data_IF_222744943581
#
_entry.id   IF_222744943581
#
_cell.length_a   1.000
_cell.length_b   1.000
_cell.length_c   1.000
_cell.angle_alpha   90.00
_cell.angle_beta   90.00
_cell.angle_gamma   90.00
#
_symmetry.space_group_name_H-M   'P 1'
#
loop_
_entity.id
_entity.type
_entity.pdbx_description
1 polymer ?
#
# COMPACT_ATOMS: atom_id res chain seq x y z
N UNK A 1 25.34 17.33 17.00
CA UNK A 1 24.30 16.58 16.93
C UNK A 1 23.94 15.28 16.02
N UNK A 2 24.29 15.75 14.71
CA UNK A 2 24.63 14.84 13.42
C UNK A 2 25.51 14.06 13.25
N UNK A 3 26.92 14.37 13.73
CA UNK A 3 28.50 13.66 13.85
C UNK A 3 27.92 12.25 14.57
N UNK A 4 27.45 12.39 15.86
CA UNK A 4 27.44 11.42 16.98
C UNK A 4 26.19 10.27 16.78
N UNK A 5 24.96 10.92 16.14
CA UNK A 5 24.07 10.13 15.21
C UNK A 5 24.52 9.27 14.43
N UNK A 6 25.38 9.19 13.35
CA UNK A 6 26.29 8.85 12.48
C UNK A 6 27.31 7.64 12.63
N UNK A 7 28.10 8.35 13.90
CA UNK A 7 28.95 7.56 14.58
C UNK A 7 28.19 6.14 15.34
N UNK A 8 27.36 6.41 16.32
CA UNK A 8 26.11 5.51 16.94
C UNK A 8 25.74 4.32 16.09
N UNK A 9 25.49 4.73 14.62
CA UNK A 9 24.54 3.96 13.57
C UNK A 9 25.34 2.95 12.78
N UNK A 10 26.98 3.77 12.71
CA UNK A 10 27.66 2.37 11.99
C UNK A 10 27.99 1.77 13.17
N UNK A 11 28.56 2.56 14.82
CA UNK A 11 28.74 1.26 15.32
C UNK A 11 27.77 0.03 15.53
N UNK A 12 26.31 0.49 15.69
CA UNK A 12 25.34 -0.92 15.43
C UNK A 12 25.42 -1.36 13.98
N UNK A 13 25.56 -0.97 13.21
CA UNK A 13 26.35 -1.63 11.66
C UNK A 13 27.36 -2.86 11.86
N UNK A 14 28.19 -2.48 12.44
CA UNK A 14 29.74 -3.44 12.78
C UNK A 14 29.26 -4.21 13.85
N UNK A 15 28.42 -4.22 14.94
CA UNK A 15 27.99 -4.75 15.79
C UNK A 15 26.79 -6.10 15.63
N UNK A 16 25.80 -5.84 14.57
CA UNK A 16 25.51 -6.14 13.78
C UNK A 16 25.92 -7.57 12.67
N UNK A 17 26.88 -6.98 12.14
CA UNK A 17 27.51 -7.76 11.39
C UNK A 17 28.52 -8.72 11.93
N UNK A 18 28.80 -8.98 13.39
CA UNK A 18 29.74 -9.59 14.01
C UNK A 18 28.79 -10.15 15.02
N UNK A 19 27.61 -10.27 14.55
CA UNK A 19 26.67 -11.45 15.39
C UNK A 19 25.72 -11.42 16.66
N UNK A 20 25.79 -10.13 17.19
CA UNK A 20 25.08 -9.36 18.34
C UNK A 20 23.50 -9.94 18.10
N UNK A 21 22.91 -10.40 18.23
CA UNK A 21 21.53 -10.60 18.25
C UNK A 21 20.61 -9.58 19.04
N UNK A 22 21.08 -9.30 20.01
CA UNK A 22 20.27 -7.81 20.86
C UNK A 22 20.60 -6.77 20.20
N UNK A 23 21.99 -6.32 19.25
CA UNK A 23 21.32 -5.12 18.50
C UNK A 23 20.41 -5.43 17.13
N UNK A 24 20.53 -6.82 16.84
CA UNK A 24 20.09 -6.83 15.84
C UNK A 24 18.43 -6.72 15.94
N UNK A 25 17.90 -6.57 17.16
CA UNK A 25 16.52 -5.96 17.43
C UNK A 25 16.42 -4.44 17.39
N UNK A 26 17.40 -4.26 17.92
CA UNK A 26 16.97 -2.63 17.95
C UNK A 26 17.49 -2.17 16.62
N UNK A 27 18.27 -2.76 16.04
CA UNK A 27 17.94 -2.21 14.36
C UNK A 27 17.29 -2.68 13.36
N UNK A 28 16.32 -3.49 13.35
CA UNK A 28 14.84 -3.98 13.12
C UNK A 28 13.48 -2.82 13.40
N UNK A 29 14.09 -2.58 14.34
CA UNK A 29 13.00 -1.54 15.91
C UNK A 29 13.49 -0.15 14.66
N UNK A 30 14.19 -0.03 13.80
CA UNK A 30 13.68 1.09 13.09
C UNK A 30 13.21 1.61 11.78
N UNK A 31 12.38 0.49 11.45
CA UNK A 31 11.53 1.06 10.49
C UNK A 31 11.67 1.32 9.31
N UNK A 32 13.21 2.00 8.88
CA UNK A 32 13.54 2.09 7.56
C UNK A 32 15.02 3.10 7.69
N UNK A 33 15.38 3.41 6.88
CA UNK A 33 16.26 4.80 7.58
C UNK A 33 18.05 3.88 6.84
N UNK A 34 17.26 2.57 5.91
CA UNK A 34 18.92 1.80 5.66
C UNK A 34 19.71 2.02 4.52
N UNK A 35 18.90 3.28 4.38
CA UNK A 35 19.80 4.12 3.15
C UNK A 35 21.09 4.89 4.01
N UNK A 36 21.04 4.73 5.13
CA UNK A 36 22.26 5.04 5.97
C UNK A 36 23.83 3.78 5.71
N UNK A 37 23.21 2.61 5.07
CA UNK A 37 23.79 1.14 5.29
C UNK A 37 23.81 0.94 3.99
N UNK A 38 24.18 1.62 2.90
CA UNK A 38 24.45 1.38 1.30
C UNK A 38 25.41 -0.38 1.11
N UNK A 39 25.76 -0.87 1.75
CA UNK A 39 26.52 -1.94 2.03
C UNK A 39 25.58 -3.24 1.92
N UNK A 40 24.29 -3.28 2.96
CA UNK A 40 23.38 -3.68 3.45
C UNK A 40 22.45 -4.67 2.31
N UNK A 41 22.26 -5.79 1.96
CA UNK A 41 21.47 -5.97 1.10
C UNK A 41 19.82 -6.01 1.70
N UNK A 42 18.85 -5.31 0.92
CA UNK A 42 17.81 -5.07 1.85
C UNK A 42 16.46 -6.31 0.94
N UNK A 43 16.37 -7.03 1.44
CA UNK A 43 15.35 -8.19 1.17
C UNK A 43 13.85 -7.59 1.64
N UNK A 44 13.56 -6.96 2.48
CA UNK A 44 12.52 -5.91 3.10
C UNK A 44 11.61 -5.71 2.66
N UNK A 45 12.21 -4.59 1.99
CA UNK A 45 11.36 -3.38 1.53
C UNK A 45 11.31 -3.29 -0.32
N UNK A 46 9.84 -3.79 -0.24
CA UNK A 46 9.60 -4.26 -2.41
C UNK A 46 8.95 -2.70 -2.74
N UNK A 47 10.22 -1.95 -3.11
CA UNK A 47 9.71 -0.71 -4.02
C UNK A 47 10.50 -1.13 -5.72
N UNK A 48 9.75 -0.60 -6.63
CA UNK A 48 9.51 -0.58 -8.02
C UNK A 48 11.49 0.44 -8.18
N UNK A 49 12.68 -0.02 -8.45
CA UNK A 49 13.66 0.28 -8.42
C UNK A 49 13.97 1.14 -10.18
N UNK A 50 12.79 0.95 -10.82
CA UNK A 50 13.47 1.11 -12.46
C UNK A 50 12.72 2.74 -12.86
N UNK A 51 11.43 3.12 -12.13
CA UNK A 51 10.28 3.87 -12.23
C UNK A 51 11.17 5.30 -11.85
N UNK A 52 11.85 5.59 -10.97
CA UNK A 52 11.92 7.36 -10.79
C UNK A 52 13.49 7.05 -11.68
N UNK A 53 12.79 7.24 -12.95
CA UNK A 53 14.14 7.90 -13.98
C UNK A 53 14.77 9.12 -13.43
N UNK A 54 15.88 9.68 -13.81
CA UNK A 54 16.56 10.91 -13.87
C UNK A 54 15.74 11.86 -14.16
N UNK A 55 14.69 11.96 -15.05
CA UNK A 55 14.05 13.01 -15.71
C UNK A 55 13.29 13.22 -14.63
N UNK A 56 12.51 12.38 -13.85
CA UNK A 56 11.48 12.91 -12.99
C UNK A 56 12.22 13.50 -11.91
N UNK A 57 13.09 12.93 -11.32
CA UNK A 57 14.07 13.50 -10.16
C UNK A 57 14.69 14.90 -10.41
N UNK A 58 14.98 15.16 -11.43
CA UNK A 58 15.46 16.30 -12.07
C UNK A 58 14.68 17.30 -11.86
N UNK A 59 13.22 17.27 -12.35
CA UNK A 59 12.27 17.55 -12.23
C UNK A 59 11.92 18.23 -10.65
N UNK A 60 11.96 17.13 -9.94
CA UNK A 60 11.59 17.21 -8.58
C UNK A 60 13.02 18.25 -8.36
N UNK A 61 14.17 17.97 -8.58
CA UNK A 61 15.30 18.71 -7.85
C UNK A 61 15.12 19.86 -8.20
N UNK A 62 14.78 20.93 -9.58
CA UNK A 62 14.61 22.14 -9.89
C UNK A 62 13.53 22.58 -9.16
N UNK A 63 12.72 21.89 -8.54
CA UNK A 63 11.68 22.74 -7.56
C UNK A 63 12.23 22.60 -6.31
N UNK A 64 12.95 21.82 -5.90
CA UNK A 64 13.57 21.19 -4.30
C UNK A 64 12.94 22.73 -3.70
N UNK A 65 13.40 23.51 -3.79
CA UNK A 65 13.79 25.06 -2.65
C UNK A 65 12.28 25.40 -2.69
N UNK A 66 11.47 25.35 -3.60
CA UNK A 66 10.10 25.79 -3.44
C UNK A 66 9.21 24.71 -2.80
N UNK A 67 9.46 23.29 -3.05
CA UNK A 67 8.74 22.41 -2.19
C UNK A 67 9.16 22.09 -0.67
N UNK A 68 10.28 22.75 -0.24
CA UNK A 68 10.48 22.56 0.86
C UNK A 68 10.39 23.99 1.62
N UNK A 69 10.22 24.86 0.75
CA UNK A 69 9.35 26.45 1.63
C UNK A 69 8.18 26.48 2.02
N UNK A 70 7.49 25.91 0.69
CA UNK A 70 5.68 26.33 0.69
C UNK A 70 5.25 25.12 1.07
N UNK A 71 4.14 25.45 2.02
CA UNK A 71 2.69 24.69 1.82
C UNK A 71 2.07 24.06 0.86
N UNK A 72 1.77 22.59 1.34
CA UNK A 72 1.22 21.71 0.09
C UNK A 72 -0.74 22.26 0.05
N UNK A 73 -1.70 22.25 -0.97
CA UNK A 73 -2.48 22.54 -1.05
C UNK A 73 -3.56 21.49 -0.41
N UNK A 74 -4.17 22.48 -0.09
CA UNK A 74 -5.55 21.43 0.91
C UNK A 74 -6.20 20.54 0.13
N UNK A 75 -7.03 19.31 0.75
CA UNK A 75 -7.95 18.10 0.73
C UNK A 75 -7.94 18.59 -0.85
N UNK A 76 -8.89 19.39 -1.15
CA UNK A 76 -9.50 19.63 -2.42
C UNK A 76 -9.06 19.73 -3.18
N UNK A 77 -7.92 20.54 -3.53
CA UNK A 77 -6.63 20.46 -4.54
C UNK A 77 -6.32 18.96 -4.58
N UNK A 78 -5.57 18.27 -3.50
CA UNK A 78 -4.71 16.92 -3.72
C UNK A 78 -5.71 16.18 -3.83
N UNK A 79 -7.09 15.80 -3.52
CA UNK A 79 -8.27 15.00 -4.22
C UNK A 79 -8.80 15.09 -5.73
N UNK A 80 -8.51 16.28 -6.27
CA UNK A 80 -8.74 16.49 -7.91
C UNK A 80 -7.32 16.09 -8.44
N UNK A 81 -6.21 15.99 -7.57
CA UNK A 81 -4.89 15.63 -8.46
C UNK A 81 -5.17 14.29 -8.38
N UNK A 82 -5.34 13.49 -7.42
CA UNK A 82 -5.19 11.83 -7.10
C UNK A 82 -6.35 11.64 -8.19
N UNK A 83 -7.49 12.08 -8.02
CA UNK A 83 -9.14 12.20 -9.37
C UNK A 83 -8.36 11.72 -10.41
N UNK A 84 -7.45 12.57 -10.68
CA UNK A 84 -6.92 12.60 -12.40
C UNK A 84 -5.30 11.40 -12.32
N UNK A 85 -4.84 11.46 -11.06
CA UNK A 85 -3.71 10.47 -11.73
C UNK A 85 -4.63 9.17 -12.30
N UNK A 86 -5.18 9.01 -10.92
CA UNK A 86 -5.54 7.21 -10.76
C UNK A 86 -7.35 6.97 -11.55
N UNK A 87 -7.56 8.04 -11.99
CA UNK A 87 -9.19 7.96 -13.27
C UNK A 87 -10.52 7.69 -12.34
N UNK A 88 -10.40 7.88 -11.20
CA UNK A 88 -11.62 7.97 -10.16
C UNK A 88 -12.19 8.88 -9.84
N UNK A 89 -13.71 8.89 -10.13
CA UNK A 89 -14.02 10.35 -9.27
C UNK A 89 -13.87 10.91 -8.42
N UNK A 90 -13.67 12.20 -7.92
CA UNK A 90 -13.28 12.93 -6.81
C UNK A 90 -14.03 12.50 -5.50
N UNK A 91 -15.17 12.48 -5.69
CA UNK A 91 -15.93 12.02 -4.58
C UNK A 91 -15.68 10.47 -4.27
N UNK A 92 -14.82 9.64 -5.10
CA UNK A 92 -14.78 8.67 -4.79
C UNK A 92 -13.29 7.97 -3.83
N UNK A 93 -12.34 9.51 -4.33
CA UNK A 93 -11.38 8.95 -3.43
C UNK A 93 -10.31 10.10 -2.04
N UNK A 94 -9.57 9.47 -1.58
CA UNK A 94 -8.93 10.63 -0.70
C UNK A 94 -7.65 9.90 -0.70
N UNK A 95 -6.50 11.00 -1.03
CA UNK A 95 -4.93 10.83 -0.23
C UNK A 95 -4.71 10.99 0.93
N UNK A 96 -3.42 10.15 1.36
CA UNK A 96 -3.11 10.46 2.68
C UNK A 96 -1.41 9.93 2.61
N UNK A 97 -0.90 10.59 3.46
CA UNK A 97 0.25 10.45 4.20
C UNK A 97 0.77 9.04 4.12
N UNK A 98 1.27 8.44 2.92
CA UNK A 98 1.23 6.76 2.73
C UNK A 98 -0.32 5.99 3.05
N UNK A 99 -0.05 5.07 2.46
CA UNK A 99 -1.52 3.87 3.06
C UNK A 99 -1.75 4.00 4.36
N UNK A 100 -0.48 4.18 4.98
CA UNK A 100 -0.46 3.68 6.59
C UNK A 100 -1.19 4.84 7.70
N UNK A 101 -1.45 6.32 7.07
CA UNK A 101 -2.41 7.04 7.22
C UNK A 101 -3.75 6.79 7.21
N UNK A 102 -4.52 6.51 5.75
CA UNK A 102 -5.11 5.96 5.92
C UNK A 102 -6.07 4.39 6.26
N UNK A 103 -5.13 3.43 6.64
CA UNK A 103 -5.14 2.35 7.24
C UNK A 103 -5.75 2.98 8.91
N UNK A 104 -4.56 3.66 9.22
CA UNK A 104 -4.96 3.76 10.70
C UNK A 104 -6.61 4.87 10.62
N UNK A 105 -6.75 5.90 9.94
CA UNK A 105 -7.58 6.64 10.61
C UNK A 105 -9.05 5.38 9.54
N UNK A 106 -8.98 4.47 8.93
CA UNK A 106 -9.68 3.86 8.22
C UNK A 106 -10.12 2.60 9.52
N UNK A 107 -9.35 1.91 10.40
CA UNK A 107 -9.47 0.44 11.19
C UNK A 107 -10.27 1.77 12.31
N UNK A 108 -9.82 2.73 12.79
CA UNK A 108 -10.59 3.58 14.09
C UNK A 108 -11.67 3.74 13.68
N UNK A 109 -12.33 3.86 12.74
CA UNK A 109 -14.16 3.80 12.38
C UNK A 109 -14.61 2.47 11.93
N UNK A 110 -13.99 1.46 12.27
CA UNK A 110 -14.54 0.50 12.17
C UNK A 110 -15.43 -0.28 13.51
N UNK A 111 -15.92 -1.20 13.34
CA UNK A 111 -16.87 -1.51 14.65
C UNK A 111 -16.82 -3.11 14.13
N UNK A 112 -16.85 -4.10 15.55
CA UNK A 112 -17.49 -5.10 15.00
C UNK A 112 -16.22 -6.25 14.86
N UNK A 113 -16.47 -7.61 14.22
CA UNK A 113 -15.41 -8.52 13.75
C UNK A 113 -14.46 -8.22 12.35
N UNK A 114 -13.31 -8.49 12.42
CA UNK A 114 -12.51 -8.43 11.49
C UNK A 114 -12.33 -9.61 10.94
N UNK A 115 -12.28 -9.92 9.93
CA UNK A 115 -11.91 -10.98 8.89
C UNK A 115 -10.49 -10.61 8.33
N UNK A 116 -9.34 -11.74 8.62
CA UNK A 116 -7.83 -11.46 8.30
C UNK A 116 -7.45 -12.96 7.53
N UNK A 117 -6.31 -13.01 6.74
CA UNK A 117 -5.92 -14.11 6.36
C UNK A 117 -4.26 -14.12 7.03
N UNK A 118 -4.02 -15.06 7.49
CA UNK A 118 -2.76 -15.27 7.88
C UNK A 118 -1.59 -16.04 7.21
N UNK A 119 -0.27 -15.89 6.52
CA UNK A 119 0.36 -13.89 7.39
C UNK A 119 0.19 -13.00 6.47
N UNK A 120 -0.17 -11.85 6.97
CA UNK A 120 -0.92 -10.61 6.76
C UNK A 120 0.23 -9.47 7.15
N UNK A 121 -0.41 -8.17 6.65
CA UNK A 121 0.74 -7.02 6.69
C UNK A 121 0.04 -6.91 8.09
N UNK A 122 0.86 -6.73 9.08
CA UNK A 122 0.23 -6.31 10.72
C UNK A 122 -0.19 -5.01 10.82
N UNK A 123 -0.15 -3.76 10.07
CA UNK A 123 -0.90 -2.53 10.18
C UNK A 123 -2.09 -2.52 10.45
N UNK A 124 -2.82 -3.58 9.67
CA UNK A 124 -3.99 -3.59 10.21
C UNK A 124 -4.72 -4.10 11.15
N UNK A 125 -4.40 -5.50 11.39
CA UNK A 125 -4.55 -5.95 12.92
C UNK A 125 -4.36 -5.02 13.84
N UNK A 126 -3.14 -4.73 13.99
CA UNK A 126 -2.02 -3.51 15.04
C UNK A 126 -3.07 -2.81 15.32
N UNK A 127 -3.90 -1.97 14.06
CA UNK A 127 -5.01 -0.71 14.39
C UNK A 127 -6.24 -1.04 14.61
N UNK A 128 -6.44 -2.40 14.45
CA UNK A 128 -7.68 -3.12 15.98
C UNK A 128 -7.86 -2.30 17.49
N UNK A 129 -8.58 -1.93 17.82
CA UNK A 129 -8.79 -1.17 18.74
C UNK A 129 -9.88 -2.21 19.79
N UNK A 130 -10.81 -2.58 19.16
CA UNK A 130 -11.78 -3.33 19.65
C UNK A 130 -12.81 -4.30 19.11
N UNK A 131 -12.13 -4.89 18.35
CA UNK A 131 -12.61 -6.15 16.93
C UNK A 131 -11.98 -7.15 17.56
N UNK A 132 -12.87 -7.99 17.77
CA UNK A 132 -12.35 -9.78 17.42
C UNK A 132 -11.99 -10.04 16.32
N UNK A 133 -10.10 -10.21 16.12
CA UNK A 133 -10.36 -10.83 15.24
C UNK A 133 -10.75 -12.41 14.79
N UNK A 134 -11.14 -12.50 13.64
CA UNK A 134 -11.26 -13.90 12.87
C UNK A 134 -10.09 -14.08 11.94
N UNK A 135 -9.11 -15.25 12.02
CA UNK A 135 -8.60 -15.45 11.43
C UNK A 135 -8.63 -16.36 10.58
N UNK A 136 -8.42 -16.47 9.06
CA UNK A 136 -8.19 -17.81 8.52
C UNK A 136 -6.66 -18.15 8.02
N UNK A 137 -6.51 -19.36 8.14
CA UNK A 137 -4.32 -19.95 7.93
C UNK A 137 -4.68 -20.86 6.60
N UNK A 138 -4.18 -20.50 5.64
CA UNK A 138 -4.47 -21.51 4.83
C UNK A 138 -3.60 -23.00 5.02
N UNK A 139 -3.89 -24.00 4.82
CA UNK A 139 -3.27 -25.44 5.50
C UNK A 139 -1.99 -25.86 4.55
N UNK A 140 -2.02 -25.15 3.79
CA UNK A 140 -0.41 -25.57 3.16
C UNK A 140 0.78 -24.56 3.56
N UNK A 141 1.85 -25.34 2.76
CA UNK A 141 3.18 -24.67 3.26
C UNK A 141 3.72 -23.31 2.23
N UNK A 142 2.71 -23.54 1.16
CA UNK A 142 2.74 -22.18 0.03
C UNK A 142 1.92 -20.69 0.80
N UNK A 143 1.05 -20.86 2.06
CA UNK A 143 -0.11 -20.15 1.87
C UNK A 143 -1.08 -19.60 0.75
N UNK A 144 -0.96 -20.71 -0.10
CA UNK A 144 -1.99 -20.71 -1.01
C UNK A 144 -3.47 -20.38 -0.96
N UNK A 145 -4.73 -19.55 -1.31
CA UNK A 145 -5.96 -20.03 -1.52
C UNK A 145 -6.62 -18.97 -2.01
N UNK A 146 -7.91 -19.83 -2.32
CA UNK A 146 -8.91 -18.67 -3.35
C UNK A 146 -9.51 -18.63 -2.74
N UNK A 147 -10.99 -17.78 -3.38
CA UNK A 147 -12.44 -17.28 -2.79
C UNK A 147 -12.99 -18.38 -1.95
N UNK A 148 -13.30 -19.39 -2.70
CA UNK A 148 -13.91 -20.57 -2.25
C UNK A 148 -13.67 -20.85 -0.87
N UNK A 149 -12.20 -20.78 -0.79
CA UNK A 149 -11.86 -21.10 0.78
C UNK A 149 -12.25 -19.97 1.46
N UNK A 150 -11.83 -18.87 1.60
CA UNK A 150 -12.40 -17.47 1.86
C UNK A 150 -14.40 -17.75 2.39
N UNK A 151 -14.87 -17.95 1.25
CA UNK A 151 -16.58 -17.49 1.46
C UNK A 151 -17.16 -18.88 2.55
N UNK A 152 -16.28 -20.70 2.18
CA UNK A 152 -16.69 -21.46 3.20
C UNK A 152 -16.12 -20.88 4.41
N UNK A 153 -14.69 -20.61 5.21
CA UNK A 153 -14.47 -20.12 6.02
C UNK A 153 -15.26 -18.98 6.79
N UNK A 154 -15.55 -18.06 6.34
CA UNK A 154 -15.99 -16.59 6.57
C UNK A 154 -17.44 -16.75 6.83
N UNK A 155 -17.97 -17.67 5.61
CA UNK A 155 -19.76 -18.35 5.65
C UNK A 155 -19.79 -19.01 6.92
N UNK A 156 -18.92 -19.86 7.75
CA UNK A 156 -18.92 -20.45 8.96
C UNK A 156 -18.30 -19.62 10.58
N UNK A 157 -17.46 -18.95 9.56
CA UNK A 157 -16.96 -17.73 11.09
C UNK A 157 -17.58 -16.54 10.65
N UNK A 158 -19.04 -15.89 10.94
CA UNK A 158 -19.04 -14.57 9.98
C UNK A 158 -18.45 -13.69 10.84
N UNK A 159 -18.06 -12.27 9.41
CA UNK A 159 -17.41 -11.18 10.04
C UNK A 159 -18.00 -10.13 9.60
N UNK A 160 -17.76 -8.56 10.32
CA UNK A 160 -18.56 -7.60 9.86
C UNK A 160 -17.46 -6.64 9.01
N UNK A 161 -16.29 -7.25 8.75
CA UNK A 161 -15.18 -6.42 7.79
C UNK A 161 -14.22 -7.91 7.48
N UNK A 162 -14.31 -7.68 6.25
CA UNK A 162 -13.38 -8.54 5.24
C UNK A 162 -11.76 -7.76 5.14
N UNK A 163 -10.48 -8.51 5.38
CA UNK A 163 -9.59 -7.48 4.91
C UNK A 163 -9.19 -8.87 3.58
N UNK A 164 -8.86 -8.09 2.20
CA UNK A 164 -7.95 -9.31 1.59
C UNK A 164 -6.80 -8.21 1.26
N UNK A 165 -5.29 -8.74 1.28
CA UNK A 165 -4.31 -8.00 0.71
C UNK A 165 -4.40 -8.83 -0.76
N UNK A 166 -4.37 -7.90 -1.82
CA UNK A 166 -4.20 -8.64 -3.11
C UNK A 166 -3.23 -7.69 -4.15
N UNK A 167 -2.06 -8.49 -4.53
CA UNK A 167 -1.46 -9.95 -3.99
C UNK A 167 -0.96 -9.56 -2.86
N UNK A 168 -1.22 -10.86 -2.25
CA UNK A 168 -0.91 -10.78 -0.51
C UNK A 168 0.75 -10.51 0.15
N UNK A 169 0.71 -10.05 0.80
CA UNK A 169 1.90 -9.82 1.71
C UNK A 169 2.07 -10.44 2.96
N UNK A 170 2.58 -11.43 3.62
CA UNK A 170 3.99 -12.06 2.82
C UNK A 170 4.10 -13.19 1.72
N UNK A 171 2.62 -13.43 1.59
CA UNK A 171 2.51 -15.02 0.96
C UNK A 171 2.70 -15.12 -0.90
N UNK A 172 2.35 -13.98 -1.46
CA UNK A 172 2.48 -13.29 -2.80
C UNK A 172 0.98 -13.66 -3.22
N UNK A 173 0.21 -14.72 -2.40
CA UNK A 173 -0.69 -14.96 -3.53
C UNK A 173 -1.68 -14.29 -3.93
N UNK A 174 -1.73 -14.44 -5.39
CA UNK A 174 -2.50 -13.20 -5.99
C UNK A 174 -4.53 -13.66 -6.57
N UNK A 175 -5.20 -13.14 -6.48
CA UNK A 175 -6.84 -13.40 -6.20
C UNK A 175 -6.87 -12.62 -8.01
N UNK A 176 -7.52 -13.16 -8.95
CA UNK A 176 -7.80 -12.33 -10.07
C UNK A 176 -8.65 -11.49 -9.92
N UNK A 177 -8.85 -10.62 -10.21
CA UNK A 177 -9.66 -8.91 -10.42
C UNK A 177 -11.26 -9.50 -10.32
N UNK A 178 -11.29 -11.10 -11.17
CA UNK A 178 -13.01 -11.05 -11.56
C UNK A 178 -13.17 -12.02 -10.22
N UNK A 179 -12.73 -12.89 -9.66
CA UNK A 179 -12.60 -13.47 -8.64
C UNK A 179 -12.94 -12.90 -7.47
N UNK A 180 -12.23 -11.32 -6.86
CA UNK A 180 -12.10 -10.92 -6.26
C UNK A 180 -13.42 -9.70 -6.01
N UNK A 181 -14.20 -9.48 -7.07
CA UNK A 181 -15.65 -9.14 -7.92
C UNK A 181 -16.34 -10.08 -7.58
N UNK A 182 -16.36 -11.26 -7.80
CA UNK A 182 -16.81 -12.45 -6.68
C UNK A 182 -17.32 -12.69 -5.37
N UNK A 183 -15.60 -12.06 -4.61
CA UNK A 183 -15.92 -12.19 -3.48
C UNK A 183 -16.60 -10.86 -2.99
N UNK A 184 -17.01 -9.70 -3.45
CA UNK A 184 -17.48 -8.59 -2.98
C UNK A 184 -19.03 -8.90 -2.96
N UNK A 185 -19.17 -9.59 -4.32
CA UNK A 185 -20.68 -9.64 -4.41
C UNK A 185 -21.16 -10.87 -3.23
N UNK A 186 -20.92 -11.73 -2.66
CA UNK A 186 -20.56 -12.61 -1.92
C UNK A 186 -20.92 -11.54 -0.05
N UNK A 187 -19.64 -10.53 -0.07
CA UNK A 187 -19.50 -10.25 0.87
C UNK A 187 -20.74 -8.99 0.78
N UNK A 188 -21.40 -8.41 0.16
CA UNK A 188 -22.30 -7.56 -0.26
C UNK A 188 -23.58 -8.85 0.63
N UNK A 189 -24.06 -9.85 0.09
CA UNK A 189 -25.03 -10.64 0.45
C UNK A 189 -24.91 -10.71 1.77
N UNK A 190 -24.06 -11.17 2.53
CA UNK A 190 -23.90 -11.39 3.53
C UNK A 190 -23.63 -10.00 4.59
N UNK A 191 -23.66 -9.08 4.32
CA UNK A 191 -23.58 -7.77 4.87
C UNK A 191 -22.28 -7.19 5.06
N UNK A 192 -21.12 -7.71 4.61
CA UNK A 192 -19.52 -8.08 5.14
C UNK A 192 -18.99 -6.48 3.95
N UNK A 193 -18.29 -6.00 5.23
CA UNK A 193 -17.59 -5.09 4.10
C UNK A 193 -16.29 -5.56 3.78
N UNK A 194 -15.80 -5.23 2.29
CA UNK A 194 -14.55 -5.81 2.05
C UNK A 194 -13.44 -4.63 1.56
N UNK A 195 -12.55 -4.85 2.33
CA UNK A 195 -11.20 -4.01 2.60
C UNK A 195 -10.83 -4.53 1.31
N UNK A 196 -9.87 -4.34 0.08
CA UNK A 196 -8.96 -4.63 -0.69
C UNK A 196 -7.94 -3.86 -0.48
N UNK A 197 -6.23 -4.08 -0.57
CA UNK A 197 -5.00 -3.71 -0.08
C UNK A 197 -4.74 -3.97 -1.35
N UNK A 198 -4.67 -3.37 -2.78
CA UNK A 198 -4.29 -3.59 -3.99
C UNK A 198 -2.74 -3.04 -3.90
N UNK A 199 -1.59 -2.54 -2.81
CA UNK A 199 -0.50 -1.78 -3.19
C UNK A 199 0.81 -2.51 -3.95
N UNK A 200 0.32 -3.60 -3.94
CA UNK A 200 1.45 -4.60 -4.92
C UNK A 200 0.21 -4.66 -6.46
N UNK A 201 -0.75 -4.56 -6.87
CA UNK A 201 -1.21 -5.22 -7.80
C UNK A 201 -0.72 -4.77 -9.17
N UNK A 202 0.46 -3.87 -9.21
CA UNK A 202 0.84 -3.29 -10.24
C UNK A 202 2.51 -4.13 -10.71
N UNK A 203 2.53 -5.22 -9.63
CA UNK A 203 3.80 -6.44 -9.61
C UNK A 203 2.91 -7.32 -10.69
N UNK A 204 1.90 -7.89 -10.37
CA UNK A 204 0.85 -9.00 -10.83
C UNK A 204 1.54 -8.78 -12.58
N UNK A 205 1.03 -10.01 -12.46
CA UNK A 205 0.72 -10.64 -14.02
C UNK A 205 0.13 -9.87 -14.82
N UNK A 206 0.00 -8.95 -16.16
CA UNK A 206 -1.21 -8.37 -16.54
C UNK A 206 -2.09 -7.19 -16.06
N UNK A 207 -1.10 -6.55 -15.47
CA UNK A 207 -1.24 -5.77 -14.49
C UNK A 207 -2.17 -4.85 -14.53
N UNK A 208 -2.19 -4.08 -15.87
CA UNK A 208 -2.67 -2.99 -16.71
C UNK A 208 -4.07 -3.30 -16.32
N UNK A 209 -4.98 -4.46 -16.06
CA UNK A 209 -5.93 -4.76 -16.08
C UNK A 209 -6.73 -5.11 -14.73
N UNK A 210 -5.48 -5.41 -13.97
CA UNK A 210 -5.72 -6.32 -12.80
C UNK A 210 -6.54 -4.87 -11.22
N UNK A 211 -5.90 -4.04 -11.39
CA UNK A 211 -6.59 -2.90 -10.26
C UNK A 211 -8.64 -2.84 -10.18
N UNK A 212 -8.45 -1.99 -9.39
CA UNK A 212 -10.18 -2.09 -8.54
C UNK A 212 -10.69 -0.51 -9.31
N UNK A 213 -9.62 0.10 -9.33
CA UNK A 213 -9.76 1.85 -8.99
C UNK A 213 -10.22 2.03 -10.64
N UNK A 214 -11.43 1.50 -10.80
CA UNK A 214 -12.56 1.89 -12.02
C UNK A 214 -13.89 2.34 -11.32
N UNK A 215 -14.33 3.98 -11.64
CA UNK A 215 -15.64 3.89 -11.34
C UNK A 215 -16.75 2.86 -10.94
N UNK A 216 -16.59 2.26 -12.35
CA UNK A 216 -18.03 1.37 -12.67
C UNK A 216 -17.54 0.18 -11.45
N UNK A 217 -16.72 -0.16 -11.13
CA UNK A 217 -16.33 -1.72 -10.22
C UNK A 217 -16.62 -1.37 -8.71
N UNK A 218 -15.94 0.24 -8.61
CA UNK A 218 -16.16 1.30 -7.39
C UNK A 218 -18.10 1.15 -6.97
N UNK A 219 -19.11 1.35 -8.07
CA UNK A 219 -20.27 1.91 -7.67
C UNK A 219 -21.07 0.13 -8.48
N UNK A 220 -20.47 -0.67 -8.59
CA UNK A 220 -21.17 -1.96 -8.18
C UNK A 220 -20.93 -2.26 -6.96
N UNK A 221 -19.89 -2.40 -6.60
CA UNK A 221 -19.67 -2.73 -4.91
C UNK A 221 -19.40 -1.56 -3.95
N UNK A 222 -20.46 -1.02 -3.54
CA UNK A 222 -20.18 0.56 -2.74
C UNK A 222 -19.78 0.13 -1.57
N UNK A 223 -19.90 -0.98 -0.84
CA UNK A 223 -19.51 -0.74 0.27
C UNK A 223 -17.59 -1.97 0.70
N UNK A 224 -17.17 -1.62 -0.49
CA UNK A 224 -15.64 -2.27 -1.22
C UNK A 224 -14.97 -0.77 -0.86
N UNK A 225 -13.59 -1.08 -0.36
CA UNK A 225 -12.61 -0.22 -0.22
C UNK A 225 -11.69 -0.52 -0.28
N UNK A 226 -11.34 0.13 -1.72
CA UNK A 226 -9.50 -0.61 -2.16
C UNK A 226 -8.47 1.26 -1.45
N UNK A 227 -7.10 0.02 -1.14
CA UNK A 227 -6.23 0.91 -0.86
C UNK A 227 -5.18 0.90 -1.29
N UNK A 228 -4.22 1.74 -1.54
CA UNK A 228 -3.08 1.61 -2.69
C UNK A 228 -2.19 2.51 -1.82
N UNK A 229 -1.12 1.89 -1.43
CA UNK A 229 0.11 2.45 -1.35
C UNK A 229 0.78 2.93 -2.66
N UNK A 230 1.21 4.09 -3.00
CA UNK A 230 2.11 4.94 -4.31
C UNK A 230 3.19 4.07 -3.90
N UNK A 231 4.09 4.10 -3.10
CA UNK A 231 5.74 4.04 -2.73
C UNK A 231 5.66 2.74 -3.26
N UNK A 232 5.48 2.32 -3.26
CA UNK A 232 5.62 0.59 -4.06
C UNK A 232 5.95 0.17 -5.30
N UNK A 233 5.11 0.04 -6.35
CA UNK A 233 5.15 0.42 -7.68
C UNK A 233 5.64 1.72 -7.92
N UNK A 234 5.20 2.69 -7.80
CA UNK A 234 6.29 3.81 -8.22
C UNK A 234 6.99 3.99 -7.54
N UNK A 235 8.09 4.19 -6.86
CA UNK A 235 9.52 3.72 -6.42
C UNK A 235 9.70 5.23 -5.95
N UNK A 236 8.80 5.72 -5.24
CA UNK A 236 8.64 7.09 -4.45
C UNK A 236 8.60 6.62 -2.81
N UNK A 237 9.20 5.37 -1.87
CA UNK A 237 8.53 5.65 -0.66
C UNK A 237 8.64 6.81 0.03
N UNK A 238 9.90 7.67 -0.07
CA UNK A 238 10.33 9.19 0.26
C UNK A 238 8.61 9.79 0.32
N UNK A 239 8.33 9.89 -0.93
CA UNK A 239 6.90 11.02 -0.66
C UNK A 239 5.85 10.73 0.32
N UNK A 240 5.59 9.48 0.39
CA UNK A 240 4.80 9.36 1.71
C UNK A 240 3.11 9.37 0.92
N UNK A 241 3.10 8.80 -0.49
CA UNK A 241 1.55 8.94 -0.76
C UNK A 241 0.68 7.96 -0.75
N UNK A 242 -0.44 7.88 -0.55
CA UNK A 242 -0.97 6.63 -0.45
C UNK A 242 -2.28 7.53 -1.11
N UNK A 243 -3.41 6.11 -1.46
CA UNK A 243 -4.77 6.56 -1.54
C UNK A 243 -5.58 5.74 -1.03
N UNK A 244 -7.16 6.08 -0.68
CA UNK A 244 -8.12 5.27 -0.66
C UNK A 244 -9.23 5.40 -1.39
N UNK A 245 -9.94 4.71 -2.22
CA UNK A 245 -11.20 4.76 -3.06
C UNK A 245 -12.62 3.74 -2.31
N UNK A 246 -13.17 4.02 -2.75
CA UNK A 246 -14.56 3.44 -2.44
C UNK A 246 -16.04 4.81 -3.07
N UNK A 247 -16.86 4.05 -3.26
CA UNK A 247 -18.16 4.65 -3.59
C UNK A 247 -19.47 5.02 -2.59
N UNK A 248 -19.07 4.68 -1.31
CA UNK A 248 -19.42 5.16 -0.67
C UNK A 248 -18.49 6.44 -0.20
N UNK A 249 -19.37 7.34 -0.60
CA UNK A 249 -19.32 8.68 -0.61
C UNK A 249 -19.61 9.50 1.18
N UNK A 250 -20.00 8.73 1.76
CA UNK A 250 -20.47 9.31 3.11
C UNK A 250 -18.95 8.52 3.87
N UNK A 251 -18.79 7.65 3.76
CA UNK A 251 -17.05 7.01 3.75
C UNK A 251 -15.84 7.99 3.87
N UNK A 252 -15.77 8.29 2.53
CA UNK A 252 -15.07 9.44 1.88
C UNK A 252 -14.74 10.24 2.54
N UNK A 253 -15.95 11.15 3.18
CA UNK A 253 -16.48 12.39 2.63
C UNK A 253 -16.13 12.79 4.49
N UNK A 254 -15.99 11.60 5.68
CA UNK A 254 -15.60 10.94 6.83
C UNK A 254 -14.31 11.32 7.07
N UNK A 255 -13.57 10.01 5.86
CA UNK A 255 -12.05 10.50 6.14
C UNK A 255 -11.64 11.35 5.72
N UNK A 256 -12.08 12.25 4.89
CA UNK A 256 -11.37 13.52 4.64
C UNK A 256 -11.71 14.51 5.81
N UNK A 257 -12.06 14.01 6.49
CA UNK A 257 -12.44 15.17 7.86
C UNK A 257 -11.62 14.24 8.72
N UNK A 258 -11.20 13.24 9.14
CA UNK A 258 -10.57 12.47 10.28
C UNK A 258 -8.76 13.09 9.63
N UNK A 259 -8.23 12.54 8.79
CA UNK A 259 -6.93 13.64 8.38
C UNK A 259 -6.83 14.49 8.69
N UNK A 260 -5.35 14.95 8.88
CA UNK A 260 -4.91 16.53 9.49
C UNK A 260 -4.86 17.36 7.99
N UNK A 261 -5.22 18.83 8.43
CA UNK A 261 -5.09 19.69 7.56
C UNK A 261 -3.51 19.76 6.96
N UNK A 262 -2.93 19.62 5.53
CA UNK A 262 -1.53 19.11 4.75
C UNK A 262 -1.18 18.30 5.30
N UNK A 263 -1.87 16.86 5.35
CA UNK A 263 -1.92 15.56 5.77
C UNK A 263 -0.71 15.14 4.39
N UNK A 264 -0.51 15.76 3.56
CA UNK A 264 0.64 15.22 2.77
C UNK A 264 1.68 15.77 2.24
N UNK A 265 2.90 16.39 1.93
CA UNK A 265 3.64 16.71 2.08
C UNK A 265 3.65 17.48 0.61
N UNK A 266 4.36 18.56 -0.07
CA UNK A 266 4.14 19.57 -1.39
C UNK A 266 5.05 18.50 -2.26
N UNK A 267 6.15 17.77 -2.07
CA UNK A 267 7.02 16.29 -2.66
C UNK A 267 5.81 15.77 -3.73
N UNK A 268 5.16 14.86 -2.95
CA UNK A 268 3.72 14.16 -3.01
C UNK A 268 3.08 15.03 -3.52
N UNK A 269 2.14 15.82 -3.53
CA UNK A 269 1.52 16.59 -4.48
C UNK A 269 2.29 16.95 -5.76
N UNK A 270 3.38 17.47 -5.93
CA UNK A 270 4.04 17.94 -6.85
C UNK A 270 4.23 16.92 -7.58
N UNK A 271 4.64 15.42 -6.89
CA UNK A 271 4.44 14.07 -7.87
C UNK A 271 3.05 13.79 -8.59
N UNK A 272 2.28 13.95 -8.08
CA UNK A 272 0.52 13.92 -8.69
C UNK A 272 0.71 15.01 -9.92
N UNK A 273 0.91 16.20 -9.56
CA UNK A 273 0.66 17.03 -10.93
C UNK A 273 1.52 16.76 -12.13
N UNK A 274 2.94 16.07 -11.85
CA UNK A 274 3.68 16.28 -12.88
C UNK A 274 3.83 14.63 -13.38
N UNK A 275 2.98 13.30 -12.59
CA UNK A 275 3.09 11.98 -13.21
C UNK A 275 2.57 11.53 -14.68
N UNK A 276 1.51 12.39 -15.15
CA UNK A 276 1.31 12.10 -16.16
C UNK A 276 1.94 12.47 -17.53
N UNK A 277 3.18 13.15 -17.05
CA UNK A 277 4.00 13.05 -18.17
C UNK A 277 4.64 11.80 -18.28
N UNK A 278 4.89 10.89 -17.06
CA UNK A 278 5.81 10.01 -17.02
C UNK A 278 5.42 8.16 -17.34
N UNK A 279 4.01 8.33 -17.29
CA UNK A 279 2.86 7.51 -17.30
C UNK A 279 3.48 6.62 -18.12
N UNK A 280 4.33 6.42 -19.45
CA UNK A 280 4.85 5.58 -20.11
C UNK A 280 6.49 4.81 -19.74
N UNK A 281 6.98 5.57 -18.84
CA UNK A 281 8.42 5.10 -17.76
C UNK A 281 7.87 4.33 -16.83
N UNK A 282 6.74 4.63 -16.45
CA UNK A 282 6.35 3.80 -15.04
C UNK A 282 5.65 2.65 -15.45
N UNK A 283 5.07 2.29 -16.69
CA UNK A 283 4.69 1.24 -17.82
C UNK A 283 5.75 0.56 -18.00
N UNK A 284 7.15 1.08 -18.37
CA UNK A 284 8.01 0.02 -19.23
C UNK A 284 8.83 -0.08 -17.45
N UNK A 285 8.48 0.44 -16.45
CA UNK A 285 9.21 -0.30 -15.05
C UNK A 285 8.56 -1.09 -14.57
N UNK A 286 7.14 -1.36 -14.68
CA UNK A 286 6.71 -2.52 -13.95
C UNK A 286 7.03 -3.72 -14.69
N UNK A 287 6.79 -3.51 -16.11
CA UNK A 287 7.26 -4.69 -17.18
C UNK A 287 8.45 -5.12 -16.81
N UNK A 288 9.48 -4.09 -16.41
CA UNK A 288 11.05 -5.02 -16.14
C UNK A 288 10.95 -5.18 -15.09
N UNK A 289 9.99 -4.69 -13.52
CA UNK A 289 10.06 -5.39 -12.44
C UNK A 289 9.45 -6.91 -12.83
N UNK A 290 8.26 -6.94 -13.49
CA UNK A 290 7.99 -8.32 -13.84
C UNK A 290 9.15 -9.52 -13.83
N UNK A 291 9.39 -9.01 -15.47
CA UNK A 291 10.72 -9.55 -15.79
C UNK A 291 11.98 -9.92 -15.32
N UNK A 292 11.91 -9.27 -14.33
CA UNK A 292 13.15 -9.66 -13.45
C UNK A 292 13.01 -10.64 -12.37
N UNK A 293 11.84 -10.01 -11.95
CA UNK A 293 10.93 -11.29 -10.99
C UNK A 293 11.10 -12.69 -11.48
N UNK A 294 10.13 -12.89 -12.59
CA UNK A 294 10.15 -14.25 -13.45
C UNK A 294 11.54 -14.83 -13.64
N UNK A 295 12.37 -13.95 -13.65
CA UNK A 295 14.12 -14.32 -13.78
C UNK A 295 14.82 -14.77 -12.71
N UNK A 296 14.39 -14.27 -11.48
CA UNK A 296 14.93 -14.50 -10.22
C UNK A 296 13.78 -15.71 -9.82
N UNK A 297 12.98 -15.69 -10.02
CA UNK A 297 11.92 -17.22 -9.78
C UNK A 297 12.48 -18.13 -10.08
N UNK A 298 12.32 -18.51 -11.45
CA UNK A 298 13.61 -19.07 -12.38
C UNK A 298 15.11 -20.04 -12.20
N UNK A 299 15.57 -18.55 -11.53
CA UNK A 299 16.84 -19.64 -11.30
C UNK A 299 16.92 -20.08 -10.01
N UNK A 300 16.08 -19.56 -8.89
CA UNK A 300 15.69 -20.25 -7.41
C UNK A 300 15.11 -21.61 -7.69
N UNK A 301 14.06 -22.04 -8.62
CA UNK A 301 13.56 -23.71 -8.77
C UNK A 301 15.13 -24.25 -9.55
#
# INVERSE_FOLDING_TARGET
VGSEMCIRDRDIAETIFAGDENMLGKFYSRYGGFWRFPQMLDFCYLVNPYFHSSKIIDEMEANFRTLVAEYPSGMKVNTLLASKCWGVKEDYIICGNGAAELIKELMETLTGTLGIIRPTFEEYPNRCQLQTVVTFIPQNNEYRYNIQDLMDFFGSKPVDTLLLINPDNPSGNYISMEDVCILAKWCERHGVRLIVDESFVDFSEGWTNNSLLYDNVLETYPHMIVIKSISKSYGVPGLRLGIMCSADVGLITRMKKAVSIWNINSFAEFFMQIFSKYEKDYKRACEKFISERNLFELELC
#
